data_IF_261970523579
#
_entry.id   IF_261970523579
#
_cell.length_a   1.000
_cell.length_b   1.000
_cell.length_c   1.000
_cell.angle_alpha   90.00
_cell.angle_beta   90.00
_cell.angle_gamma   90.00
#
_symmetry.space_group_name_H-M   'P 1'
#
loop_
_entity.id
_entity.type
_entity.pdbx_description
1 polymer ?
#
# COMPACT_ATOMS: atom_id res chain seq x y z
N UNK A 1 -12.29 12.22 -7.45
CA UNK A 1 -10.76 11.78 -6.25
C UNK A 1 -11.47 11.95 -5.35
N UNK A 2 -11.45 11.08 -4.36
CA UNK A 2 -12.07 10.82 -2.63
C UNK A 2 -10.60 11.15 -1.59
N UNK A 3 -11.03 12.05 -1.51
CA UNK A 3 -9.90 12.39 -0.15
C UNK A 3 -10.79 12.11 1.58
N UNK A 4 -10.33 11.21 1.63
CA UNK A 4 -10.78 10.72 2.95
C UNK A 4 -10.73 11.40 4.32
N UNK A 5 -9.79 12.04 4.48
CA UNK A 5 -9.44 12.75 5.52
C UNK A 5 -8.02 13.71 5.09
N UNK A 6 -7.80 14.73 5.76
CA UNK A 6 -6.97 15.50 5.92
C UNK A 6 -6.50 15.88 7.14
N UNK A 7 -6.86 15.52 7.83
CA UNK A 7 -6.15 15.75 9.50
C UNK A 7 -5.07 14.41 9.86
N UNK A 8 -3.47 14.93 9.92
CA UNK A 8 -2.54 14.36 10.11
C UNK A 8 -2.95 13.29 11.74
N UNK A 9 -2.61 11.98 11.90
CA UNK A 9 -2.65 11.11 12.64
C UNK A 9 -1.48 11.36 13.67
N UNK A 10 -1.10 12.34 14.05
CA UNK A 10 0.41 12.32 14.74
C UNK A 10 0.03 12.63 16.41
N UNK A 11 -1.23 12.31 16.57
CA UNK A 11 -1.76 12.75 17.99
C UNK A 11 -1.64 11.17 18.69
N UNK A 12 -1.72 10.49 18.13
CA UNK A 12 -2.19 9.01 18.20
C UNK A 12 -0.61 8.38 18.26
N UNK A 13 -1.03 7.62 19.47
CA UNK A 13 0.41 6.90 19.95
C UNK A 13 0.55 5.75 19.78
N UNK A 14 -0.72 4.79 19.54
CA UNK A 14 -0.91 3.26 19.30
C UNK A 14 -0.22 2.84 17.51
N UNK A 15 0.49 2.58 17.69
CA UNK A 15 0.56 2.10 16.11
C UNK A 15 -0.26 1.23 15.52
N UNK A 16 -1.42 0.59 15.97
CA UNK A 16 -1.93 -0.44 15.13
C UNK A 16 -3.30 0.85 15.04
N UNK A 17 -3.99 1.78 15.66
CA UNK A 17 -4.64 2.78 14.94
C UNK A 17 -4.16 3.39 14.31
N UNK A 18 -2.76 4.25 14.33
CA UNK A 18 -2.39 4.76 13.10
C UNK A 18 -2.48 4.03 11.96
N UNK A 19 -1.59 2.77 12.01
CA UNK A 19 -1.58 1.58 11.01
C UNK A 19 -3.16 1.54 10.16
N UNK A 20 -4.04 1.33 10.83
CA UNK A 20 -5.05 0.98 10.62
C UNK A 20 -6.30 1.69 9.59
N UNK A 21 -6.19 3.51 10.58
CA UNK A 21 -6.28 4.64 9.89
C UNK A 21 -5.66 5.21 8.31
N UNK A 22 -4.33 4.92 8.86
CA UNK A 22 -3.29 5.21 7.90
C UNK A 22 -3.71 4.24 6.42
N UNK A 23 -3.88 3.14 6.95
CA UNK A 23 -4.14 2.10 5.51
C UNK A 23 -5.35 2.16 5.05
N UNK A 24 -6.47 2.40 5.39
CA UNK A 24 -7.52 3.21 4.89
C UNK A 24 -7.89 4.76 4.59
N UNK A 25 -7.41 5.68 4.86
CA UNK A 25 -7.04 6.97 3.94
C UNK A 25 -6.40 6.75 2.56
N UNK A 26 -5.00 5.68 2.62
CA UNK A 26 -4.61 5.49 1.36
C UNK A 26 -5.10 4.41 0.29
N UNK A 27 -6.57 4.18 0.99
CA UNK A 27 -7.62 3.10 -0.14
C UNK A 27 -7.16 1.58 -0.20
N UNK A 28 -6.04 1.41 0.71
CA UNK A 28 -5.06 -0.41 0.74
C UNK A 28 -6.58 -1.34 1.75
N UNK A 29 -6.79 -0.42 2.75
CA UNK A 29 -7.95 -1.86 2.98
C UNK A 29 -9.49 -0.60 3.05
N UNK A 30 -10.60 -0.97 2.20
CA UNK A 30 -11.76 -0.28 2.60
C UNK A 30 -12.41 0.03 3.29
N UNK A 31 -12.87 1.03 3.68
CA UNK A 31 -14.04 1.83 4.53
C UNK A 31 -15.25 0.40 4.99
N UNK A 32 -15.45 -0.03 6.14
CA UNK A 32 -15.94 -0.64 6.18
C UNK A 32 -16.10 -2.05 5.88
N UNK A 33 -14.73 -2.63 5.86
CA UNK A 33 -14.24 -4.01 5.50
C UNK A 33 -14.73 -4.94 6.41
N UNK A 34 -15.01 -5.85 6.13
CA UNK A 34 -15.46 -7.01 6.90
C UNK A 34 -14.64 -7.97 6.51
N UNK A 35 -14.06 -9.05 7.40
CA UNK A 35 -12.84 -9.77 7.06
C UNK A 35 -13.91 -11.24 6.74
N UNK A 36 -14.13 -11.32 5.33
CA UNK A 36 -14.69 -12.71 5.04
C UNK A 36 -14.22 -13.92 5.31
N UNK A 37 -13.11 -14.07 6.43
CA UNK A 37 -12.69 -15.02 6.54
C UNK A 37 -12.54 -15.83 8.29
N UNK A 38 -12.17 -16.32 8.95
CA UNK A 38 -12.01 -16.72 10.12
C UNK A 38 -11.28 -15.52 11.10
N UNK A 39 -11.34 -14.33 10.69
CA UNK A 39 -10.67 -12.82 11.49
C UNK A 39 -11.81 -12.24 11.99
N UNK A 40 -11.12 -12.44 13.68
CA UNK A 40 -11.96 -11.57 14.68
C UNK A 40 -12.53 -9.99 13.92
N UNK A 41 -11.43 -9.66 13.85
CA UNK A 41 -10.94 -7.78 13.52
C UNK A 41 -10.58 -8.15 12.06
N UNK A 42 -10.64 -6.58 11.97
CA UNK A 42 -9.75 -5.99 10.91
C UNK A 42 -7.91 -6.15 11.14
N UNK A 43 -7.77 -5.67 12.62
CA UNK A 43 -6.84 -6.31 12.67
C UNK A 43 -6.21 -7.69 12.65
N UNK A 44 -6.83 -8.79 12.66
CA UNK A 44 -6.62 -9.96 12.25
C UNK A 44 -6.90 -10.44 10.97
N UNK A 45 -7.18 -9.41 10.20
CA UNK A 45 -6.99 -9.78 8.56
C UNK A 45 -5.64 -10.00 7.79
N UNK A 46 -5.79 -10.72 6.73
CA UNK A 46 -4.60 -10.84 6.21
C UNK A 46 -3.92 -9.07 5.35
N UNK A 47 -5.02 -8.60 4.92
CA UNK A 47 -4.51 -6.84 4.47
C UNK A 47 -3.60 -6.53 5.74
N UNK A 48 -4.68 -6.60 7.15
CA UNK A 48 -3.42 -5.41 7.82
C UNK A 48 -2.31 -6.18 8.62
N UNK A 49 -2.15 -7.42 8.65
CA UNK A 49 -1.05 -8.11 9.19
C UNK A 49 -0.28 -8.70 7.81
N UNK A 50 -0.57 -8.34 6.63
CA UNK A 50 0.65 -8.47 5.59
C UNK A 50 1.24 -7.07 6.11
N UNK A 51 0.75 -6.15 5.73
CA UNK A 51 1.45 -4.72 5.87
C UNK A 51 2.05 -4.75 7.47
N UNK A 52 1.69 -4.84 8.58
CA UNK A 52 2.29 -4.53 9.66
C UNK A 52 2.96 -5.43 10.35
N UNK A 53 2.52 -6.33 10.33
CA UNK A 53 3.40 -7.88 11.17
C UNK A 53 4.13 -8.30 10.21
N UNK A 54 4.71 -7.78 8.88
CA UNK A 54 5.88 -8.28 7.88
C UNK A 54 6.63 -7.15 7.14
N UNK A 55 5.53 -6.58 6.47
CA UNK A 55 6.17 -5.53 6.09
C UNK A 55 6.67 -4.53 6.92
N UNK A 56 5.87 -3.81 7.43
CA UNK A 56 6.38 -2.66 8.20
C UNK A 56 7.36 -3.30 9.73
N UNK A 57 6.84 -4.33 10.47
CA UNK A 57 7.92 -4.83 11.61
C UNK A 57 8.99 -5.48 10.66
N UNK A 58 9.36 -5.85 9.52
CA UNK A 58 10.47 -5.88 9.04
C UNK A 58 11.11 -5.41 7.56
N UNK A 59 11.00 -3.96 7.75
CA UNK A 59 11.01 -3.24 6.60
C UNK A 59 12.08 -3.26 5.41
N UNK A 60 13.27 -4.23 6.10
CA UNK A 60 14.69 -4.28 4.97
C UNK A 60 14.59 -5.71 4.45
N UNK A 61 13.84 -6.97 4.93
CA UNK A 61 13.66 -7.51 4.84
C UNK A 61 12.90 -8.25 3.78
N UNK A 62 13.21 -9.02 1.96
CA UNK A 62 12.64 -9.41 1.43
C UNK A 62 11.28 -10.73 1.85
N UNK A 63 10.29 -10.54 1.70
CA UNK A 63 9.84 -11.49 1.70
C UNK A 63 9.32 -12.30 0.38
N UNK A 64 9.40 -13.62 0.51
CA UNK A 64 8.52 -14.20 -0.85
C UNK A 64 7.46 -14.40 -0.40
N UNK A 65 6.53 -14.71 -1.50
CA UNK A 65 5.18 -14.80 -1.65
C UNK A 65 4.54 -16.33 -0.41
N UNK A 66 5.77 -17.03 -0.70
CA UNK A 66 5.73 -18.41 0.08
C UNK A 66 6.01 -18.06 1.12
N UNK A 67 6.28 -17.10 1.97
CA UNK A 67 6.28 -17.28 3.22
C UNK A 67 5.51 -16.49 3.55
N UNK A 68 4.96 -15.26 3.55
CA UNK A 68 3.50 -14.18 3.71
C UNK A 68 2.90 -15.04 3.51
N UNK A 69 2.60 -16.40 2.42
CA UNK A 69 1.48 -17.09 2.51
C UNK A 69 1.30 -18.35 3.52
N UNK A 70 2.53 -18.59 4.04
CA UNK A 70 2.80 -19.67 5.46
C UNK A 70 2.57 -18.95 6.74
N UNK A 71 3.10 -17.58 6.66
CA UNK A 71 3.20 -17.19 7.71
C UNK A 71 2.01 -16.31 8.57
N UNK A 72 1.22 -15.82 7.30
CA UNK A 72 -0.44 -15.56 7.22
C UNK A 72 -1.47 -16.64 6.81
N UNK A 73 -1.40 -18.00 6.53
CA UNK A 73 -2.01 -18.75 6.96
C UNK A 73 -3.21 -18.38 5.82
N UNK A 74 -2.44 -18.25 4.54
CA UNK A 74 -3.56 -17.94 3.64
C UNK A 74 -2.92 -18.31 1.88
N UNK A 75 -3.93 -18.22 0.82
CA UNK A 75 -3.34 -18.50 -0.11
C UNK A 75 -2.47 -17.49 -0.99
N UNK A 76 -1.54 -18.28 -1.71
CA UNK A 76 -0.42 -17.36 -2.37
C UNK A 76 -1.21 -16.22 -3.74
N UNK A 77 -2.38 -16.73 -4.07
CA UNK A 77 -3.35 -15.52 -5.05
C UNK A 77 -3.64 -14.26 -3.89
N UNK A 78 -4.36 -14.82 -2.43
CA UNK A 78 -4.58 -14.05 -1.71
C UNK A 78 -3.61 -12.58 -1.31
N UNK A 79 -2.23 -13.33 -1.13
CA UNK A 79 -0.89 -12.82 -1.17
C UNK A 79 -0.53 -11.71 -2.50
N UNK A 80 -0.69 -12.19 -3.64
CA UNK A 80 -0.30 -11.48 -4.90
C UNK A 80 -1.56 -10.57 -4.40
N UNK A 81 -2.43 -10.57 -4.72
CA UNK A 81 -3.69 -9.19 -4.45
C UNK A 81 -2.92 -8.25 -3.74
N UNK A 82 -2.59 -8.36 -2.53
CA UNK A 82 -2.57 -6.93 -1.51
C UNK A 82 -0.85 -6.99 -2.28
N UNK A 83 0.11 -7.50 -2.02
CA UNK A 83 1.31 -7.31 -2.97
C UNK A 83 1.22 -6.32 -4.24
N UNK A 84 -0.11 -6.65 -5.53
CA UNK A 84 0.15 -5.76 -6.59
C UNK A 84 -0.83 -4.68 -5.98
N UNK A 85 -1.61 -4.53 -5.11
CA UNK A 85 -1.77 -2.98 -4.73
C UNK A 85 -1.15 -2.46 -4.10
N UNK A 86 -0.42 -2.87 -2.85
CA UNK A 86 1.04 -2.03 -2.73
C UNK A 86 2.07 -1.88 -3.31
N UNK A 87 2.33 -2.80 -4.64
CA UNK A 87 3.22 -2.24 -5.16
C UNK A 87 2.60 -0.98 -6.58
N UNK A 88 1.30 -0.66 -7.28
CA UNK A 88 0.64 0.02 -7.66
C UNK A 88 0.45 1.43 -6.72
N UNK A 89 0.90 1.33 -5.45
CA UNK A 89 0.93 2.40 -4.67
C UNK A 89 2.33 2.56 -4.68
N UNK A 90 2.96 2.05 -5.59
CA UNK A 90 4.73 2.69 -5.53
C UNK A 90 5.70 2.13 -4.02
N UNK A 91 4.95 1.73 -3.00
CA UNK A 91 5.22 1.14 -2.19
C UNK A 91 6.37 0.27 -1.83
N UNK A 92 6.45 -0.81 -2.81
CA UNK A 92 7.14 -1.97 -2.42
C UNK A 92 8.04 -1.87 -3.42
N UNK A 93 9.18 -2.87 -3.56
CA UNK A 93 9.92 -3.01 -4.71
C UNK A 93 10.88 -4.34 -4.31
N UNK A 94 10.77 -5.05 -5.77
CA UNK A 94 11.05 -6.21 -5.75
C UNK A 94 12.94 -7.16 -5.54
N UNK A 95 12.64 -7.59 -4.61
CA UNK A 95 14.24 -7.58 -4.28
C UNK A 95 14.71 -9.51 -4.56
N UNK A 96 15.72 -9.73 -4.63
CA UNK A 96 16.36 -11.42 -4.93
C UNK A 96 16.45 -11.48 -3.55
N UNK A 97 15.85 -12.81 -3.09
CA UNK A 97 15.77 -13.71 -1.81
C UNK A 97 16.71 -14.66 -2.06
N UNK A 98 17.69 -15.22 -1.23
CA UNK A 98 18.58 -16.64 -1.46
C UNK A 98 17.73 -17.56 -0.02
N UNK A 99 17.06 -18.36 -0.61
CA UNK A 99 16.43 -19.18 0.21
C UNK A 99 16.67 -20.53 -0.68
N UNK A 100 17.68 -21.11 1.01
CA UNK A 100 18.74 -22.06 0.78
C UNK A 100 18.96 -22.78 -0.65
N UNK A 101 19.83 -21.12 -0.69
CA UNK A 101 20.35 -21.65 -2.25
C UNK A 101 19.87 -21.39 -3.73
N UNK A 102 18.49 -21.13 -3.66
CA UNK A 102 17.75 -20.63 -4.44
C UNK A 102 17.58 -19.50 -4.44
N UNK A 103 17.82 -18.16 -5.47
CA UNK A 103 17.22 -17.34 -5.56
C UNK A 103 15.75 -17.33 -6.39
N UNK A 104 14.95 -16.44 -5.38
CA UNK A 104 13.80 -16.21 -5.59
C UNK A 104 13.03 -14.63 -5.35
N UNK A 105 12.19 -14.32 -6.00
CA UNK A 105 11.41 -13.39 -6.10
C UNK A 105 10.39 -12.62 -4.61
N UNK A 106 11.64 -11.86 -4.27
CA UNK A 106 10.54 -11.13 -2.99
C UNK A 106 10.25 -9.37 -3.10
N UNK A 107 9.55 -8.96 -1.58
CA UNK A 107 8.90 -7.71 -1.83
C UNK A 107 9.41 -7.70 -0.59
N UNK A 108 9.37 -6.37 -0.33
CA UNK A 108 10.20 -5.17 0.84
C UNK A 108 9.57 -3.70 0.33
N UNK A 109 9.23 -3.18 1.42
CA UNK A 109 9.11 -1.75 1.72
C UNK A 109 10.40 -1.38 0.59
N UNK A 110 9.73 -0.27 -0.13
CA UNK A 110 10.91 0.36 -1.38
C UNK A 110 11.70 1.21 -0.24
N UNK A 111 13.27 0.85 -0.31
CA UNK A 111 14.60 1.19 0.30
C UNK A 111 14.01 0.19 1.53
N UNK A 112 14.04 -0.27 2.17
CA UNK A 112 13.84 -0.73 3.28
C UNK A 112 13.64 0.40 4.45
N UNK A 113 12.72 1.38 3.70
CA UNK A 113 12.50 2.79 4.72
C UNK A 113 10.84 2.80 4.29
N UNK A 114 9.91 3.15 5.17
CA UNK A 114 8.83 3.68 4.61
C UNK A 114 8.41 5.13 4.86
N UNK A 115 9.30 6.12 5.10
CA UNK A 115 9.64 7.26 4.64
C UNK A 115 10.32 7.69 3.15
N UNK A 116 11.25 7.03 3.17
CA UNK A 116 11.63 6.99 1.73
C UNK A 116 10.90 6.43 0.82
N UNK A 117 10.19 5.33 0.69
CA UNK A 117 8.96 4.92 -0.25
C UNK A 117 7.76 5.95 -0.33
N UNK A 118 7.73 6.44 0.48
CA UNK A 118 6.40 7.85 0.78
C UNK A 118 7.07 8.69 -0.09
N UNK A 119 8.02 9.15 -0.20
CA UNK A 119 8.20 10.50 -1.27
C UNK A 119 8.63 10.00 -2.40
N UNK A 120 8.07 8.76 -3.31
CA UNK A 120 8.30 8.50 -4.69
C UNK A 120 6.36 8.47 -4.65
N UNK A 121 5.76 8.02 -3.55
CA UNK A 121 4.37 7.95 -3.62
C UNK A 121 4.00 9.48 -4.11
N UNK A 122 4.64 10.71 -3.14
CA UNK A 122 4.04 11.64 -3.12
C UNK A 122 4.64 12.43 -4.51
N UNK A 123 5.83 12.50 -5.27
CA UNK A 123 6.76 12.59 -6.18
C UNK A 123 5.42 12.18 -7.66
N UNK A 124 5.20 10.96 -7.43
CA UNK A 124 3.97 10.34 -8.36
C UNK A 124 2.88 11.21 -8.84
N UNK A 125 2.23 11.56 -7.41
CA UNK A 125 0.60 12.00 -7.12
C UNK A 125 1.30 13.58 -7.84
N UNK A 126 2.03 14.13 -7.12
CA UNK A 126 2.42 15.69 -7.98
C UNK A 126 2.59 15.49 -9.17
N UNK A 127 3.31 15.00 -9.67
CA UNK A 127 3.45 14.85 -10.98
C UNK A 127 1.73 14.23 -11.90
N UNK A 128 1.34 13.65 -11.58
CA UNK A 128 -0.02 13.48 -11.75
C UNK A 128 -1.14 15.09 -11.67
N UNK A 129 -1.13 15.40 -10.63
CA UNK A 129 -2.08 16.28 -10.54
C UNK A 129 -1.46 17.54 -10.83
N UNK A 130 0.16 18.10 -11.45
CA UNK A 130 0.39 18.40 -12.61
C UNK A 130 -0.23 18.58 -13.82
N UNK A 131 -0.26 17.14 -14.67
CA UNK A 131 -0.84 17.13 -15.65
C UNK A 131 -2.47 16.93 -15.33
N UNK A 132 -2.85 16.41 -14.81
CA UNK A 132 -4.36 16.79 -14.94
C UNK A 132 -4.70 18.31 -14.95
N UNK A 133 -4.26 19.29 -13.88
CA UNK A 133 -4.33 20.58 -14.16
C UNK A 133 -4.27 21.00 -15.67
N UNK A 134 -3.16 20.70 -16.30
CA UNK A 134 -3.05 20.88 -17.77
C UNK A 134 -4.27 20.33 -18.83
N UNK A 135 -4.38 18.97 -18.42
CA UNK A 135 -5.46 18.67 -19.11
C UNK A 135 -6.72 19.34 -19.03
N UNK A 136 -7.49 19.81 -17.93
CA UNK A 136 -8.37 20.52 -17.21
C UNK A 136 -8.79 21.47 -17.94
N UNK A 137 -7.23 22.50 -17.77
CA UNK A 137 -7.36 23.80 -18.16
C UNK A 137 -7.77 23.74 -19.84
N UNK A 138 -6.55 22.62 -20.55
CA UNK A 138 -6.94 22.48 -21.76
C UNK A 138 -8.57 21.97 -22.37
N UNK A 139 -9.12 20.98 -21.53
CA UNK A 139 -10.57 20.51 -21.79
C UNK A 139 -11.34 21.88 -21.19
N UNK A 140 -11.38 22.70 -20.00
CA UNK A 140 -12.13 23.59 -20.09
C UNK A 140 -11.86 24.53 -21.51
N UNK A 141 -11.11 24.95 -22.38
CA UNK A 141 -10.54 26.06 -23.26
C UNK A 141 -11.68 25.34 -24.66
N UNK A 142 -11.56 24.12 -24.79
CA UNK A 142 -12.28 23.52 -25.72
C UNK A 142 -13.74 23.12 -25.59
N UNK A 143 -14.41 23.47 -24.35
CA UNK A 143 -15.43 23.26 -24.25
C UNK A 143 -16.37 25.19 -24.32
N UNK A 144 -15.13 26.31 -23.88
CA UNK A 144 -15.81 28.16 -24.39
C UNK A 144 -16.34 27.69 -25.70
N UNK A 145 -14.80 26.97 -27.01
CA UNK A 145 -14.85 27.17 -28.11
C UNK A 145 -16.30 26.50 -28.72
N UNK A 146 -16.86 25.40 -28.35
CA UNK A 146 -18.07 25.04 -28.37
C UNK A 146 -19.14 25.96 -28.46
N UNK A 147 -19.31 26.61 -27.42
CA UNK A 147 -20.55 27.72 -27.54
C UNK A 147 -20.78 29.00 -28.49
#
# INVERSE_FOLDING_TARGET
MVIVSNTPLTPLKDIDDVSLLFLTQIGYIPKGYDPKTDASSVRDSVPYRLFVECLLGRMDKGWTVEQLAAKLKTTKATIYRHINKLKEMDLLDEVNVNERGTIRKGYRIRYGNLSKAWNFVESNVEIAMENYRKTVDHLAKLAEQRR
#
